data_IF_104857111401
#
_entry.id   IF_104857111401
#
_cell.length_a   1.000
_cell.length_b   1.000
_cell.length_c   1.000
_cell.angle_alpha   90.00
_cell.angle_beta   90.00
_cell.angle_gamma   90.00
#
_symmetry.space_group_name_H-M   'P 1'
#
loop_
_entity.id
_entity.type
_entity.pdbx_description
1 polymer ?
#
# COMPACT_ATOMS: atom_id res chain seq x y z
N UNK A 1 -0.89 30.21 -7.19
CA UNK A 1 -1.18 29.14 -6.32
C UNK A 1 -1.04 28.22 -7.35
N UNK A 2 -1.50 26.83 -7.17
CA UNK A 2 -1.20 25.80 -7.75
C UNK A 2 -2.41 25.68 -8.83
N UNK A 3 -3.91 26.19 -8.27
CA UNK A 3 -5.21 26.16 -8.71
C UNK A 3 -5.79 27.92 -9.56
N UNK A 4 -4.57 28.45 -9.12
CA UNK A 4 -5.06 29.87 -9.70
C UNK A 4 -5.89 30.81 -8.85
N UNK A 5 -6.43 30.20 -7.70
CA UNK A 5 -7.63 30.87 -6.71
C UNK A 5 -7.14 31.64 -5.64
N UNK A 6 -7.86 32.19 -5.13
CA UNK A 6 -7.94 32.65 -4.32
C UNK A 6 -8.68 32.18 -2.91
N UNK A 7 -7.79 32.78 -1.50
CA UNK A 7 -7.80 31.67 -0.14
C UNK A 7 -9.16 32.64 0.19
N UNK A 8 -10.59 32.69 0.21
CA UNK A 8 -11.68 33.05 0.74
C UNK A 8 -11.87 32.97 2.60
N UNK A 9 -11.05 34.40 3.32
CA UNK A 9 -10.84 33.99 4.76
C UNK A 9 -11.49 35.21 4.95
N UNK A 10 -12.23 34.76 6.15
CA UNK A 10 -13.14 36.20 7.16
C UNK A 10 -11.80 37.21 7.53
N UNK A 11 -10.58 36.68 7.90
CA UNK A 11 -9.39 37.45 8.57
C UNK A 11 -9.22 38.59 7.55
N UNK A 12 -9.56 38.29 6.69
CA UNK A 12 -9.18 39.68 4.93
C UNK A 12 -10.16 40.25 5.04
N UNK A 13 -11.42 39.72 5.65
CA UNK A 13 -12.87 40.66 5.23
C UNK A 13 -13.54 40.47 4.21
N UNK A 14 -13.31 39.02 3.34
CA UNK A 14 -14.11 38.73 2.28
C UNK A 14 -15.12 37.53 2.71
N UNK A 15 -15.83 37.47 2.09
CA UNK A 15 -17.68 36.87 2.16
C UNK A 15 -17.55 36.14 1.24
N UNK A 16 -18.21 34.57 1.50
CA UNK A 16 -18.50 33.93 0.38
C UNK A 16 -19.46 34.71 -0.78
N UNK A 17 -20.66 35.17 -0.09
CA UNK A 17 -21.79 35.84 -0.67
C UNK A 17 -21.37 36.82 -2.10
N UNK A 18 -19.55 36.83 -2.11
CA UNK A 18 -19.56 38.16 -2.65
C UNK A 18 -18.10 37.83 -3.63
N UNK A 19 -18.56 36.52 -3.88
CA UNK A 19 -17.28 35.75 -3.97
C UNK A 19 -17.63 35.25 -5.86
N UNK A 20 -16.14 35.49 -6.84
CA UNK A 20 -16.76 35.83 -7.90
C UNK A 20 -16.19 34.22 -8.68
N UNK A 21 -16.50 33.62 -10.19
CA UNK A 21 -15.48 32.67 -10.96
C UNK A 21 -14.29 33.01 -10.88
N UNK A 22 -13.69 34.24 -10.58
CA UNK A 22 -12.52 34.38 -10.72
C UNK A 22 -11.45 34.25 -9.58
N UNK A 23 -12.46 34.05 -8.47
CA UNK A 23 -11.87 33.67 -7.49
C UNK A 23 -12.13 32.18 -7.25
N UNK A 24 -11.83 31.22 -7.81
CA UNK A 24 -12.50 30.01 -7.53
C UNK A 24 -11.15 29.52 -8.36
N UNK A 25 -10.20 28.30 -7.91
CA UNK A 25 -9.26 27.84 -8.91
C UNK A 25 -9.69 26.69 -9.59
N UNK A 26 -9.32 26.37 -10.64
CA UNK A 26 -9.57 25.32 -11.74
C UNK A 26 -7.92 24.21 -11.52
N UNK A 27 -8.81 22.84 -11.83
CA UNK A 27 -8.11 22.08 -12.35
C UNK A 27 -8.67 21.06 -13.48
N UNK A 28 -7.63 20.27 -14.36
CA UNK A 28 -8.40 19.69 -15.62
C UNK A 28 -8.88 18.47 -14.64
N UNK A 29 -8.28 17.74 -13.96
CA UNK A 29 -8.77 16.57 -13.19
C UNK A 29 -8.62 16.52 -11.64
N UNK A 30 -9.72 16.03 -10.93
CA UNK A 30 -9.71 16.06 -9.47
C UNK A 30 -10.00 15.00 -9.15
N UNK A 31 -9.43 13.63 -8.25
CA UNK A 31 -9.68 12.13 -7.70
C UNK A 31 -9.57 12.43 -6.05
N UNK A 32 -10.89 11.91 -5.35
CA UNK A 32 -11.06 11.93 -4.22
C UNK A 32 -11.16 10.46 -4.20
N UNK A 33 -10.58 10.02 -2.67
CA UNK A 33 -11.01 8.80 -2.48
C UNK A 33 -11.57 9.11 -0.84
N UNK A 34 -11.26 8.08 0.23
CA UNK A 34 -12.08 7.53 1.42
C UNK A 34 -10.75 8.58 2.09
N UNK A 35 -9.56 8.91 2.30
CA UNK A 35 -8.71 9.77 3.18
C UNK A 35 -7.58 10.41 1.85
N UNK A 36 -8.03 10.56 1.06
CA UNK A 36 -6.57 11.38 -0.31
C UNK A 36 -7.63 12.00 -1.34
N UNK A 37 -7.26 13.21 -1.24
CA UNK A 37 -7.46 13.84 -2.48
C UNK A 37 -6.54 14.62 -3.50
N UNK A 38 -6.44 14.29 -4.49
CA UNK A 38 -5.50 14.28 -5.92
C UNK A 38 -6.01 15.45 -6.83
N UNK A 39 -5.20 16.80 -6.71
CA UNK A 39 -5.68 17.74 -7.93
C UNK A 39 -4.30 17.45 -8.97
N UNK A 40 -5.32 17.42 -10.45
CA UNK A 40 -3.96 16.79 -11.55
C UNK A 40 -4.49 18.15 -12.15
N UNK A 41 -3.17 18.58 -13.13
CA UNK A 41 -3.51 19.94 -13.75
C UNK A 41 -3.72 21.42 -13.43
N UNK A 42 -3.54 21.68 -12.53
CA UNK A 42 -3.92 23.20 -11.99
C UNK A 42 -3.46 24.20 -12.95
N UNK A 43 -4.37 24.93 -13.07
CA UNK A 43 -4.30 26.35 -14.10
C UNK A 43 -3.49 27.15 -13.26
N UNK A 44 -2.80 26.71 -12.45
CA UNK A 44 -1.93 28.32 -11.99
C UNK A 44 -0.86 28.73 -12.43
N UNK A 45 -0.57 29.34 -12.98
CA UNK A 45 0.47 29.88 -13.32
C UNK A 45 2.18 29.35 -12.90
N UNK A 46 3.32 28.84 -13.83
CA UNK A 46 4.42 28.35 -13.36
C UNK A 46 5.34 29.59 -12.27
N UNK A 47 5.02 30.80 -13.05
CA UNK A 47 5.56 31.91 -11.96
C UNK A 47 5.33 31.86 -10.49
N UNK A 48 3.92 31.94 -10.73
CA UNK A 48 3.41 31.81 -8.74
C UNK A 48 3.58 30.41 -7.86
N UNK A 49 3.78 29.73 -8.97
CA UNK A 49 4.11 27.99 -8.05
C UNK A 49 5.57 28.28 -8.00
N UNK A 50 6.45 28.35 -8.73
CA UNK A 50 8.27 28.98 -8.47
C UNK A 50 8.22 29.82 -7.30
N UNK A 51 7.31 30.97 -7.47
CA UNK A 51 7.54 31.72 -6.03
C UNK A 51 7.39 31.16 -5.19
N UNK A 52 6.15 30.49 -5.16
CA UNK A 52 6.00 29.71 -3.52
C UNK A 52 6.61 28.99 -2.94
N UNK A 53 7.41 28.41 -4.19
CA UNK A 53 8.80 26.96 -3.83
C UNK A 53 9.78 27.93 -3.27
N UNK A 54 10.45 28.92 -3.78
CA UNK A 54 11.20 29.83 -3.38
C UNK A 54 10.93 30.22 -1.79
N UNK A 55 9.88 30.59 -1.84
CA UNK A 55 9.27 31.50 -0.76
C UNK A 55 10.01 30.21 0.62
N UNK A 56 8.90 28.81 0.70
CA UNK A 56 9.10 28.16 1.44
C UNK A 56 10.49 27.19 1.52
N UNK A 57 11.05 27.29 0.72
CA UNK A 57 12.96 26.65 0.79
C UNK A 57 13.66 27.98 2.00
N UNK A 58 13.09 29.07 1.28
CA UNK A 58 13.62 30.37 2.85
C UNK A 58 13.42 30.00 3.92
N UNK A 59 11.67 29.49 4.02
CA UNK A 59 11.27 29.62 5.27
C UNK A 59 11.83 28.07 6.05
N UNK A 60 12.48 27.12 5.44
CA UNK A 60 13.14 26.07 5.64
C UNK A 60 14.65 26.20 6.61
N UNK A 61 14.96 27.39 6.12
CA UNK A 61 16.65 27.73 6.60
C UNK A 61 16.23 28.88 7.36
N UNK A 62 15.71 29.25 7.72
CA UNK A 62 14.68 30.38 9.01
C UNK A 62 14.26 29.40 9.66
N UNK A 63 14.01 28.31 9.81
CA UNK A 63 13.09 27.23 10.89
C UNK A 63 14.25 26.95 11.80
N UNK A 64 13.59 27.19 12.98
CA UNK A 64 14.65 27.08 14.33
C UNK A 64 14.03 25.06 14.43
N UNK A 65 13.01 24.95 14.48
CA UNK A 65 12.11 23.37 14.78
C UNK A 65 12.66 22.43 13.54
N UNK A 66 12.64 21.34 14.09
CA UNK A 66 12.59 20.23 13.33
C UNK A 66 11.65 19.87 12.46
N UNK A 67 10.11 19.92 13.65
CA UNK A 67 8.92 19.64 13.20
C UNK A 67 8.35 20.60 12.39
N UNK A 68 8.88 22.27 12.72
CA UNK A 68 8.60 23.21 11.46
C UNK A 68 9.67 22.59 9.89
N UNK A 69 10.75 22.21 10.09
CA UNK A 69 11.40 22.45 8.61
C UNK A 69 10.90 20.79 7.86
N UNK A 70 10.61 19.66 8.93
CA UNK A 70 9.54 18.82 8.49
C UNK A 70 8.40 19.24 7.49
N UNK A 71 7.49 19.79 8.36
CA UNK A 71 6.57 20.25 7.49
C UNK A 71 6.71 20.64 6.28
N UNK A 72 7.37 21.87 6.84
CA UNK A 72 7.69 22.59 5.35
C UNK A 72 8.12 22.03 4.05
N UNK A 73 9.18 20.49 4.52
CA UNK A 73 9.31 19.75 3.60
C UNK A 73 8.86 19.35 2.93
N UNK A 74 7.50 18.62 3.22
CA UNK A 74 6.10 18.04 2.85
C UNK A 74 5.53 19.18 1.83
N UNK A 75 5.36 20.16 2.17
CA UNK A 75 4.98 21.11 1.49
C UNK A 75 5.89 21.28 0.12
N UNK A 76 7.09 21.45 0.19
CA UNK A 76 7.56 21.90 -1.12
C UNK A 76 7.60 20.56 -1.59
N UNK A 77 7.84 19.48 -1.11
CA UNK A 77 7.84 17.97 -2.29
C UNK A 77 6.54 17.94 -2.56
N UNK A 78 5.10 18.21 -1.88
CA UNK A 78 3.62 18.50 -2.62
C UNK A 78 4.13 19.16 -3.98
N UNK A 79 4.25 20.88 -3.85
CA UNK A 79 4.11 21.83 -4.58
C UNK A 79 5.32 21.27 -5.99
N UNK A 80 6.53 20.81 -5.92
CA UNK A 80 7.85 20.71 -6.55
C UNK A 80 7.44 19.45 -7.28
N UNK A 81 7.17 18.58 -6.71
CA UNK A 81 6.91 17.23 -6.88
C UNK A 81 6.14 16.79 -8.21
N UNK A 82 4.72 17.95 -8.02
CA UNK A 82 4.04 17.29 -9.42
C UNK A 82 3.05 16.57 -9.13
N UNK A 83 2.70 16.08 -10.44
CA UNK A 83 1.36 14.52 -10.76
C UNK A 83 1.79 14.21 -11.92
N UNK A 84 2.44 13.09 -12.18
CA UNK A 84 2.74 12.27 -12.92
C UNK A 84 1.04 11.60 -13.93
N UNK A 85 1.25 11.63 -15.02
CA UNK A 85 -0.16 11.07 -15.39
C UNK A 85 0.10 10.04 -16.45
N UNK A 86 -0.34 8.76 -16.53
CA UNK A 86 0.24 7.75 -17.32
C UNK A 86 -1.31 7.32 -18.11
N UNK A 87 -1.17 7.34 -19.46
CA UNK A 87 -2.37 6.96 -20.06
C UNK A 87 -2.03 5.96 -21.03
N UNK A 88 -3.00 5.23 -20.39
CA UNK A 88 -2.74 3.24 -21.41
C UNK A 88 -3.85 3.17 -22.24
N UNK A 89 -2.80 3.14 -23.93
CA UNK A 89 -4.07 2.77 -25.01
C UNK A 89 -3.66 1.56 -24.93
N UNK A 90 -4.67 0.79 -25.97
CA UNK A 90 -5.33 -0.62 -26.18
C UNK A 90 -6.00 -0.32 -27.16
N UNK A 91 -6.40 -1.49 -27.95
CA UNK A 91 -6.96 -1.59 -29.16
C UNK A 91 -8.43 -1.02 -29.16
N UNK A 92 -8.90 -2.27 -28.00
CA UNK A 92 -10.52 -1.72 -27.90
C UNK A 92 -10.45 -1.05 -26.71
N UNK A 93 -11.55 -0.45 -26.38
CA UNK A 93 -12.20 -0.01 -24.89
C UNK A 93 -12.23 -0.80 -23.92
N UNK A 94 -12.85 -2.54 -23.81
CA UNK A 94 -12.65 -3.84 -22.93
C UNK A 94 -11.37 -3.72 -22.71
N UNK A 95 -9.89 -3.76 -23.88
CA UNK A 95 -8.96 -3.89 -23.44
C UNK A 95 -8.51 -2.99 -22.63
N UNK A 96 -8.14 -1.59 -23.08
CA UNK A 96 -8.17 -0.54 -22.41
C UNK A 96 -8.74 -0.34 -20.43
N UNK A 97 -9.82 -0.85 -20.26
CA UNK A 97 -10.23 -0.64 -19.22
C UNK A 97 -9.55 -1.78 -17.99
N UNK A 98 -9.45 -3.20 -19.32
CA UNK A 98 -8.31 -4.15 -18.32
C UNK A 98 -6.64 -3.59 -18.37
N UNK A 99 -6.55 -3.36 -18.88
CA UNK A 99 -4.82 -2.32 -18.97
C UNK A 99 -4.51 -1.78 -17.97
N UNK A 100 -5.59 -0.85 -17.71
CA UNK A 100 -5.73 0.42 -17.14
C UNK A 100 -5.89 -0.49 -15.38
N UNK A 101 -7.32 -1.67 -15.17
CA UNK A 101 -7.09 -2.07 -13.78
C UNK A 101 -5.17 -2.83 -14.07
N UNK A 102 -4.70 -3.35 -14.37
CA UNK A 102 -3.70 -3.84 -14.15
C UNK A 102 -2.20 -2.86 -13.85
N UNK A 103 -2.50 -1.69 -14.49
CA UNK A 103 -1.46 -0.69 -14.06
C UNK A 103 -1.74 0.33 -12.58
N UNK A 104 -2.96 -0.01 -12.78
CA UNK A 104 -3.11 0.53 -11.55
C UNK A 104 -2.87 -0.37 -10.42
N UNK A 105 -3.23 -1.77 -10.43
CA UNK A 105 -2.75 -2.73 -9.14
C UNK A 105 -1.31 -3.02 -9.60
N UNK A 106 -0.62 -3.16 -10.31
CA UNK A 106 1.06 -2.73 -10.44
C UNK A 106 1.41 -1.49 -9.92
N UNK A 107 0.95 -0.22 -10.21
CA UNK A 107 1.25 1.12 -9.24
C UNK A 107 1.25 0.85 -7.68
N UNK A 108 -0.12 0.01 -7.42
CA UNK A 108 0.11 -0.12 -6.01
C UNK A 108 0.78 -0.73 -5.24
N UNK A 109 1.49 -2.00 -6.22
CA UNK A 109 1.79 -3.10 -5.56
C UNK A 109 3.32 -2.14 -5.85
N UNK A 110 4.26 -1.77 -6.38
CA UNK A 110 5.63 -1.40 -6.68
C UNK A 110 5.41 0.10 -5.63
N UNK A 111 4.46 0.75 -5.16
CA UNK A 111 4.51 1.71 -3.91
C UNK A 111 5.05 1.04 -2.65
N UNK A 112 3.78 -0.44 -2.47
CA UNK A 112 3.96 -0.65 -1.44
C UNK A 112 5.35 -1.57 -0.97
N UNK A 113 6.21 -2.07 -2.31
CA UNK A 113 7.20 -2.72 -2.86
C UNK A 113 8.16 -1.96 -2.50
N UNK A 114 7.85 -0.50 -2.35
CA UNK A 114 9.08 0.38 -2.56
C UNK A 114 9.14 1.34 -0.67
N UNK A 115 7.90 1.26 -0.36
CA UNK A 115 7.82 1.97 0.95
C UNK A 115 8.16 0.77 2.26
N UNK A 116 8.34 -0.46 1.96
CA UNK A 116 8.52 -1.43 3.54
C UNK A 116 9.24 -2.66 2.68
N UNK A 117 9.81 -2.55 1.43
CA UNK A 117 10.60 -3.55 0.92
C UNK A 117 9.82 -4.71 -0.04
N UNK A 118 10.86 -5.85 -0.08
CA UNK A 118 10.41 -6.99 -0.59
C UNK A 118 10.92 -7.82 -0.36
N UNK A 119 9.43 -9.21 -0.05
CA UNK A 119 10.24 -10.60 0.32
C UNK A 119 9.53 -11.60 -0.69
N UNK A 120 10.44 -12.84 -0.51
CA UNK A 120 10.00 -13.93 -1.15
C UNK A 120 9.21 -14.45 -1.36
N UNK A 121 8.12 -14.10 -2.78
CA UNK A 121 6.58 -14.34 -3.05
C UNK A 121 5.93 -15.86 -2.84
N UNK A 122 5.01 -16.29 -3.30
CA UNK A 122 4.13 -17.66 -2.96
C UNK A 122 4.21 -17.97 -1.92
N UNK A 123 4.13 -16.91 -0.89
CA UNK A 123 3.98 -17.57 0.72
C UNK A 123 5.54 -18.59 1.31
N UNK A 124 6.23 -18.03 0.45
CA UNK A 124 7.31 -18.49 1.30
C UNK A 124 7.90 -17.83 2.47
N UNK A 125 7.66 -16.64 2.51
CA UNK A 125 8.00 -15.38 3.47
C UNK A 125 7.27 -16.42 4.82
N UNK A 126 6.23 -16.54 4.62
CA UNK A 126 5.36 -17.02 5.45
C UNK A 126 5.56 -18.11 6.49
N UNK A 127 6.08 -19.15 5.70
CA UNK A 127 6.84 -21.04 5.84
C UNK A 127 8.30 -19.92 6.66
N UNK A 128 8.70 -19.42 6.54
CA UNK A 128 10.40 -19.19 6.55
C UNK A 128 9.80 -18.00 8.24
N UNK A 129 9.07 -17.47 8.26
CA UNK A 129 8.84 -16.84 9.53
C UNK A 129 8.51 -17.43 10.67
N UNK A 130 6.73 -18.32 10.06
CA UNK A 130 6.58 -19.43 10.72
C UNK A 130 8.03 -20.58 11.20
N UNK A 131 8.87 -21.03 10.61
CA UNK A 131 9.27 -21.85 11.05
C UNK A 131 10.56 -21.89 12.17
N UNK A 132 11.29 -19.95 12.35
CA UNK A 132 11.40 -19.27 12.95
C UNK A 132 11.08 -18.79 14.48
N UNK A 133 10.08 -19.19 14.75
CA UNK A 133 9.03 -19.28 16.04
C UNK A 133 8.31 -20.24 16.82
N UNK A 134 9.07 -21.32 15.59
CA UNK A 134 8.45 -23.23 16.65
C UNK A 134 8.68 -22.86 17.92
N UNK A 135 10.06 -22.42 18.47
CA UNK A 135 10.62 -22.32 19.92
C UNK A 135 9.59 -21.09 20.88
N UNK A 136 8.43 -20.20 20.17
CA UNK A 136 8.00 -19.16 20.80
C UNK A 136 7.49 -20.16 21.79
N UNK A 137 7.05 -19.40 22.82
CA UNK A 137 6.15 -19.41 24.52
C UNK A 137 5.37 -18.72 24.60
N UNK A 138 3.92 -18.86 25.32
CA UNK A 138 3.49 -18.49 25.73
C UNK A 138 3.30 -18.31 27.19
N UNK A 139 2.84 -17.77 28.23
CA UNK A 139 2.30 -17.83 29.36
C UNK A 139 2.11 -18.70 30.27
N UNK A 140 0.66 -19.30 29.38
CA UNK A 140 0.06 -20.88 29.74
C UNK A 140 -0.02 -21.86 28.58
N UNK A 141 -0.47 -23.01 28.79
CA UNK A 141 -0.69 -23.62 27.63
C UNK A 141 -1.75 -23.46 26.42
N UNK A 142 -2.90 -22.41 26.85
CA UNK A 142 -4.20 -21.86 26.49
C UNK A 142 -3.11 -21.07 24.84
N UNK A 143 -2.17 -20.19 25.16
CA UNK A 143 -1.44 -19.46 24.20
C UNK A 143 -0.47 -20.32 23.91
N UNK A 144 -0.07 -20.68 24.14
CA UNK A 144 0.82 -22.03 23.02
C UNK A 144 0.35 -22.84 21.93
N UNK A 145 -0.95 -23.41 22.34
CA UNK A 145 -1.75 -24.05 21.45
C UNK A 145 -2.50 -22.60 20.13
N UNK A 146 -2.45 -21.47 20.51
CA UNK A 146 -2.89 -20.15 19.44
C UNK A 146 -1.73 -19.84 19.13
N UNK A 147 -0.61 -19.72 19.56
CA UNK A 147 0.84 -19.73 18.92
C UNK A 147 0.76 -20.86 17.70
N UNK A 148 0.68 -22.08 18.27
CA UNK A 148 1.25 -22.95 17.03
C UNK A 148 -0.28 -22.68 16.09
N UNK A 149 -1.64 -22.48 16.23
CA UNK A 149 -2.47 -22.38 15.44
C UNK A 149 -2.41 -20.98 14.13
N UNK A 150 -1.96 -20.10 14.80
CA UNK A 150 -0.99 -18.74 13.83
C UNK A 150 0.01 -19.80 13.02
N UNK A 151 1.00 -20.20 13.59
CA UNK A 151 1.62 -20.81 12.52
C UNK A 151 1.78 -21.85 12.12
N UNK A 152 0.20 -22.70 12.22
CA UNK A 152 -0.30 -23.47 11.41
C UNK A 152 -1.28 -23.01 9.96
N UNK A 153 -1.68 -21.52 9.87
CA UNK A 153 -2.11 -20.91 9.28
C UNK A 153 -1.18 -20.47 8.50
N UNK A 154 -0.06 -19.90 9.09
CA UNK A 154 1.03 -18.78 7.81
C UNK A 154 1.78 -20.40 6.73
N UNK A 155 1.06 -21.34 6.65
CA UNK A 155 1.40 -22.37 6.05
C UNK A 155 0.16 -22.64 4.51
N UNK A 156 -1.10 -22.21 5.27
CA UNK A 156 -2.45 -21.80 4.30
C UNK A 156 -2.11 -21.72 2.81
N UNK A 157 -1.60 -20.32 2.86
CA UNK A 157 -1.27 -19.66 1.74
C UNK A 157 -0.57 -20.41 0.28
N UNK A 158 1.01 -20.80 0.72
CA UNK A 158 1.31 -21.64 0.07
C UNK A 158 0.80 -22.84 -0.66
N UNK A 159 0.12 -23.57 0.87
CA UNK A 159 -0.76 -24.89 0.45
C UNK A 159 -2.04 -24.78 -0.48
N UNK A 160 -2.44 -23.76 -0.19
CA UNK A 160 -3.75 -23.58 -1.39
C UNK A 160 -3.44 -23.10 -2.94
N UNK A 161 -1.68 -22.38 -2.92
CA UNK A 161 -1.55 -22.13 -4.25
C UNK A 161 -1.00 -23.22 -5.34
N UNK A 162 -0.33 -24.37 -4.00
CA UNK A 162 -0.04 -25.22 -4.74
C UNK A 162 -1.45 -26.77 -5.04
N UNK A 163 -2.72 -26.52 -4.08
CA UNK A 163 -3.34 -27.42 -4.27
C UNK A 163 -4.29 -26.61 -5.75
N UNK A 164 -4.01 -24.86 -5.85
CA UNK A 164 -4.91 -24.54 -7.12
C UNK A 164 -3.77 -25.20 -8.68
N UNK A 165 -2.73 -25.54 -8.35
CA UNK A 165 -2.35 -25.93 -9.44
C UNK A 165 -2.13 -27.84 -9.74
N UNK A 166 -2.93 -28.74 -9.02
CA UNK A 166 -3.56 -29.62 -9.17
C UNK A 166 -2.20 -30.10 -8.23
N UNK A 167 -1.42 -30.04 -7.71
CA UNK A 167 -0.40 -31.05 -7.14
C UNK A 167 -0.54 -31.00 -5.32
N UNK A 168 0.07 -32.00 -4.60
CA UNK A 168 0.23 -32.31 -2.84
C UNK A 168 1.03 -31.33 -2.36
N UNK A 169 -0.07 -30.56 -1.52
CA UNK A 169 0.27 -29.69 -1.00
C UNK A 169 1.22 -29.93 0.45
N UNK A 170 0.94 -31.03 1.04
CA UNK A 170 2.13 -31.33 1.69
C UNK A 170 3.15 -31.74 1.39
N UNK A 171 3.60 -32.32 0.22
CA UNK A 171 4.74 -32.28 -0.49
C UNK A 171 5.80 -31.59 -0.81
N UNK A 172 5.05 -30.72 -1.01
CA UNK A 172 5.49 -29.06 -1.84
C UNK A 172 6.01 -28.07 -0.45
N UNK A 173 4.88 -28.21 0.90
CA UNK A 173 5.30 -27.39 1.91
C UNK A 173 6.29 -28.21 2.84
N UNK A 174 6.61 -29.52 2.77
CA UNK A 174 7.44 -30.00 3.67
C UNK A 174 9.08 -29.62 2.84
N UNK A 175 8.85 -29.92 1.37
CA UNK A 175 10.13 -29.39 0.57
C UNK A 175 10.83 -28.19 0.71
N UNK A 176 9.38 -27.07 0.68
CA UNK A 176 9.94 -25.42 0.97
C UNK A 176 10.39 -25.29 2.35
N UNK A 177 10.41 -26.23 2.85
CA UNK A 177 10.52 -25.89 4.79
C UNK A 177 11.66 -26.48 5.09
N UNK A 178 12.21 -28.02 4.14
CA UNK A 178 13.55 -28.78 4.45
C UNK A 178 14.90 -27.77 3.55
N UNK A 179 14.22 -26.25 2.36
CA UNK A 179 14.94 -25.56 2.12
C UNK A 179 15.16 -24.42 3.11
N UNK A 180 16.23 -23.34 2.36
CA UNK A 180 16.82 -22.37 3.25
C UNK A 180 16.03 -21.04 2.70
N UNK A 181 16.39 -20.09 3.42
CA UNK A 181 16.05 -18.44 2.62
C UNK A 181 14.82 -18.61 1.60
N UNK A 182 15.44 -18.06 0.27
CA UNK A 182 14.55 -17.53 -0.40
C UNK A 182 14.78 -19.26 -1.37
N UNK A 183 14.27 -20.24 -1.01
CA UNK A 183 14.49 -20.86 -1.51
C UNK A 183 13.07 -21.52 -1.74
N UNK A 184 11.90 -21.68 -3.05
CA UNK A 184 10.18 -21.70 -2.66
C UNK A 184 10.01 -22.62 -4.14
N UNK A 185 8.45 -22.45 -4.25
CA UNK A 185 8.08 -23.24 -5.70
C UNK A 185 7.24 -22.49 -6.56
N UNK A 186 7.92 -22.25 -7.67
CA UNK A 186 7.28 -21.76 -8.80
C UNK A 186 6.22 -22.09 -9.46
N UNK A 187 5.05 -22.05 -9.02
CA UNK A 187 3.02 -22.40 -9.37
C UNK A 187 3.06 -22.35 -10.49
N UNK A 188 4.06 -21.18 -11.39
CA UNK A 188 3.36 -21.00 -13.03
C UNK A 188 4.23 -22.07 -13.27
N UNK A 189 5.78 -22.71 -13.19
CA UNK A 189 6.48 -23.52 -14.09
C UNK A 189 6.66 -25.04 -13.48
N UNK A 190 5.66 -25.07 -12.25
CA UNK A 190 6.34 -26.16 -11.38
C UNK A 190 7.73 -26.40 -10.85
N UNK A 191 8.81 -25.70 -10.86
CA UNK A 191 9.92 -25.60 -10.08
C UNK A 191 10.03 -25.16 -8.96
N UNK A 192 10.99 -25.73 -8.02
CA UNK A 192 11.53 -25.27 -7.33
C UNK A 192 12.92 -24.82 -7.48
N UNK A 193 13.09 -23.46 -6.92
CA UNK A 193 14.37 -22.23 -6.60
C UNK A 193 14.17 -21.15 -6.00
N UNK A 194 14.92 -20.49 -6.49
CA UNK A 194 14.96 -19.24 -5.83
C UNK A 194 13.95 -18.10 -6.48
N UNK A 195 13.44 -17.70 -5.31
CA UNK A 195 11.90 -16.97 -5.81
C UNK A 195 12.19 -15.65 -6.08
N UNK A 196 13.26 -15.04 -5.29
CA UNK A 196 13.66 -13.61 -5.54
C UNK A 196 14.62 -13.69 -7.32
N UNK A 197 14.87 -14.71 -7.22
CA UNK A 197 15.77 -14.50 -8.84
C UNK A 197 14.89 -15.13 -9.93
N UNK A 198 13.53 -15.70 -9.17
CA UNK A 198 13.07 -15.79 -10.39
C UNK A 198 11.43 -14.88 -10.44
N UNK A 199 11.68 -14.04 -9.77
CA UNK A 199 10.83 -12.51 -9.99
C UNK A 199 9.68 -13.14 -9.40
N UNK A 200 9.76 -13.66 -8.75
CA UNK A 200 8.29 -13.41 -7.57
C UNK A 200 8.58 -13.32 -5.99
N UNK A 201 8.29 -12.06 -6.54
CA UNK A 201 8.12 -11.04 -5.17
C UNK A 201 6.81 -10.81 -4.94
N UNK A 202 6.83 -10.33 -3.38
CA UNK A 202 5.62 -9.59 -2.39
C UNK A 202 6.19 -8.49 -2.05
N UNK A 203 5.24 -7.49 -1.82
CA UNK A 203 5.82 -6.20 -1.07
C UNK A 203 5.53 -6.51 -0.02
N UNK A 204 6.69 -6.11 1.19
CA UNK A 204 6.24 -6.52 2.32
C UNK A 204 5.10 -5.99 3.77
N UNK A 205 4.61 -5.00 2.82
CA UNK A 205 3.74 -4.40 3.16
C UNK A 205 2.29 -4.74 2.94
N UNK A 206 2.07 -5.59 1.86
CA UNK A 206 0.85 -6.78 1.56
C UNK A 206 0.80 -7.84 2.75
N UNK A 207 2.18 -8.78 2.92
CA UNK A 207 2.14 -9.92 3.68
C UNK A 207 2.11 -9.88 4.94
N UNK A 208 2.86 -8.47 5.41
CA UNK A 208 2.30 -7.89 7.18
C UNK A 208 0.53 -7.69 6.96
N UNK A 209 -0.10 -6.73 6.26
CA UNK A 209 -1.22 -6.68 6.39
C UNK A 209 -1.95 -7.41 6.70
N UNK A 210 -1.87 -8.93 5.32
CA UNK A 210 -2.98 -9.50 5.25
C UNK A 210 -3.02 -10.78 6.35
N UNK A 211 -1.56 -10.73 6.84
CA UNK A 211 -1.63 -11.80 8.12
C UNK A 211 -1.91 -11.08 9.76
N UNK A 212 -1.62 -9.29 9.27
CA UNK A 212 -2.55 -8.41 10.71
C UNK A 212 -3.87 -8.37 10.75
N UNK A 213 -4.77 -8.43 9.28
CA UNK A 213 -6.15 -8.01 9.10
C UNK A 213 -6.44 -9.60 9.08
N UNK A 214 -5.97 -10.48 9.12
CA UNK A 214 -6.82 -11.88 9.12
C UNK A 214 -6.74 -12.65 10.72
N UNK A 215 -5.52 -12.00 11.37
CA UNK A 215 -5.33 -12.14 13.02
C UNK A 215 -6.38 -11.57 13.83
N UNK A 216 -6.31 -10.47 13.24
CA UNK A 216 -7.35 -9.31 13.71
C UNK A 216 -8.68 -10.00 14.00
N UNK A 217 -9.54 -10.03 12.73
CA UNK A 217 -10.94 -10.44 12.52
C UNK A 217 -11.02 -11.69 12.83
N UNK A 218 -10.04 -12.97 12.95
CA UNK A 218 -10.17 -13.95 13.76
C UNK A 218 -10.14 -14.19 15.03
N UNK A 219 -9.46 -13.34 16.03
CA UNK A 219 -9.35 -13.02 17.37
C UNK A 219 -10.78 -12.48 17.83
N UNK A 220 -11.32 -11.78 17.05
CA UNK A 220 -12.96 -11.26 17.10
C UNK A 220 -14.03 -12.39 17.31
N UNK A 221 -13.68 -13.33 16.31
CA UNK A 221 -14.22 -14.58 16.04
C UNK A 221 -14.39 -15.24 17.43
N UNK A 222 -13.03 -15.64 17.42
CA UNK A 222 -12.73 -16.79 18.37
C UNK A 222 -13.49 -16.42 20.32
N UNK A 223 -13.33 -15.06 20.15
CA UNK A 223 -13.99 -14.45 21.76
C UNK A 223 -15.52 -14.09 21.23
N UNK A 224 -16.14 -14.39 20.07
CA UNK A 224 -17.48 -13.99 20.15
C UNK A 224 -18.36 -15.42 20.86
N UNK A 225 -18.89 -14.52 21.85
CA UNK A 225 -20.36 -15.68 22.25
C UNK A 225 -21.58 -15.66 22.03
N UNK A 226 -21.81 -14.58 21.09
CA UNK A 226 -23.41 -14.30 20.56
C UNK A 226 -23.56 -13.39 19.43
N UNK A 227 -24.92 -14.03 18.50
CA UNK A 227 -24.78 -13.12 17.61
C UNK A 227 -26.31 -12.42 17.34
N UNK A 228 -26.60 -11.43 16.96
CA UNK A 228 -28.53 -11.30 16.57
C UNK A 228 -28.00 -10.98 15.48
N UNK A 229 -29.56 -11.23 14.95
CA UNK A 229 -29.44 -10.76 13.15
C UNK A 229 -30.74 -10.26 13.29
N UNK A 230 -31.07 -9.51 12.41
CA UNK A 230 -32.83 -9.68 11.99
C UNK A 230 -33.42 -10.98 11.89
N UNK A 231 -35.06 -11.01 11.29
CA UNK A 231 -35.72 -11.88 10.88
C UNK A 231 -35.97 -11.80 9.32
#
# INVERSE_FOLDING_TARGET
TLTGGTVISEEIGMELDKATLEDLGQANRVVINKDTTTIIDGVGEEAAIQGRVAQIRQQIEEATSDYDREKLQERVAKLAGGVAVIKVGAATEVEMKEKKARVEDALHATRAAVEEGVVAGGGVALIRVASKLADLRGQNEDQNVGIKVALRAMEAPPRQLVLNCGEEPSVVANTVKGGDGNYGYNAATEEYGNMIDMGILDPTKVTRSALQYAASVAGLMITTECMVTDL
#
